data_IF_453691855932
#
_entry.id   IF_453691855932
#
_cell.length_a   1.000
_cell.length_b   1.000
_cell.length_c   1.000
_cell.angle_alpha   90.00
_cell.angle_beta   90.00
_cell.angle_gamma   90.00
#
_symmetry.space_group_name_H-M   'P 1'
#
loop_
_entity.id
_entity.type
_entity.pdbx_description
1 polymer ?
#
# COMPACT_ATOMS: atom_id res chain seq x y z
N UNK A 1 7.82 -3.50 18.80
CA UNK A 1 6.63 -3.79 20.11
C UNK A 1 5.77 -4.09 20.92
N UNK A 2 5.23 -3.53 19.36
CA UNK A 2 3.50 -4.54 19.69
C UNK A 2 3.37 -6.01 19.64
N UNK A 3 4.24 -6.69 19.19
CA UNK A 3 4.31 -8.09 18.91
C UNK A 3 4.36 -8.92 20.73
N UNK A 4 5.20 -8.16 21.13
CA UNK A 4 5.17 -8.37 22.84
C UNK A 4 4.18 -8.18 23.45
N UNK A 5 3.15 -6.80 23.44
CA UNK A 5 2.40 -6.91 24.15
C UNK A 5 1.30 -7.87 23.96
N UNK A 6 1.12 -8.18 23.02
CA UNK A 6 -0.12 -9.27 22.37
C UNK A 6 0.20 -10.68 22.81
N UNK A 7 1.53 -11.02 23.27
CA UNK A 7 1.74 -12.50 23.68
C UNK A 7 2.21 -12.82 24.94
N UNK A 8 1.73 -12.07 25.59
CA UNK A 8 1.99 -11.72 27.45
C UNK A 8 0.55 -12.48 27.69
N UNK A 9 -0.58 -12.88 26.83
CA UNK A 9 -2.23 -12.50 27.45
C UNK A 9 -2.20 -14.01 27.03
N UNK A 10 -1.71 -15.07 28.18
CA UNK A 10 -1.76 -16.29 28.06
C UNK A 10 -3.04 -17.11 29.14
N UNK A 11 -4.53 -16.32 28.53
CA UNK A 11 -5.67 -17.38 29.49
C UNK A 11 -6.91 -17.95 28.74
N UNK A 12 -7.51 -18.73 28.86
CA UNK A 12 -8.30 -19.59 27.99
C UNK A 12 -9.63 -18.63 27.51
N UNK A 13 -10.10 -19.34 26.61
CA UNK A 13 -11.15 -18.41 25.68
C UNK A 13 -12.54 -18.20 26.95
N UNK A 14 -12.73 -17.59 27.12
CA UNK A 14 -14.14 -17.19 27.63
C UNK A 14 -14.19 -15.15 27.57
N UNK A 15 -14.97 -15.24 26.31
CA UNK A 15 -15.53 -13.26 26.02
C UNK A 15 -15.86 -13.36 27.76
N UNK A 16 -14.98 -12.37 28.02
CA UNK A 16 -15.87 -11.44 28.80
C UNK A 16 -15.92 -10.27 28.86
N UNK A 17 -17.01 -9.41 28.54
CA UNK A 17 -17.09 -8.15 28.59
C UNK A 17 -17.59 -7.71 29.70
N UNK A 18 -16.16 -6.71 30.02
CA UNK A 18 -16.29 -6.00 31.41
C UNK A 18 -17.14 -4.66 31.00
N UNK A 19 -17.99 -4.54 31.44
CA UNK A 19 -18.78 -3.03 31.02
C UNK A 19 -18.49 -2.06 31.51
N UNK A 20 -17.51 -1.99 32.43
CA UNK A 20 -16.87 -0.48 32.95
C UNK A 20 -15.57 -0.36 32.63
N UNK A 21 -14.60 -0.62 31.70
CA UNK A 21 -13.65 -0.44 31.69
C UNK A 21 -13.12 0.29 30.45
N UNK A 22 -12.93 1.22 30.21
CA UNK A 22 -12.64 1.66 28.61
C UNK A 22 -12.12 1.03 27.82
N UNK A 23 -12.31 0.58 26.43
CA UNK A 23 -12.28 -0.59 26.22
C UNK A 23 -10.38 -0.49 25.02
N UNK A 24 -9.58 -0.59 26.15
CA UNK A 24 -8.43 -0.04 25.26
C UNK A 24 -7.72 -1.07 23.94
N UNK A 25 -8.29 -2.42 24.16
CA UNK A 25 -8.20 -3.15 22.90
C UNK A 25 -9.01 -4.34 23.07
N UNK A 26 -9.58 -4.83 21.93
CA UNK A 26 -10.08 -5.79 21.64
C UNK A 26 -9.20 -7.06 21.02
N UNK A 27 -8.93 -7.88 21.35
CA UNK A 27 -8.14 -8.98 20.36
C UNK A 27 -9.23 -10.21 20.33
N UNK A 28 -9.01 -10.83 19.03
CA UNK A 28 -10.07 -12.60 18.51
C UNK A 28 -9.12 -13.61 17.70
N UNK A 29 -9.56 -14.39 18.03
CA UNK A 29 -8.89 -15.63 17.55
C UNK A 29 -9.69 -16.14 16.87
N UNK A 30 -9.83 -16.35 15.41
CA UNK A 30 -10.49 -16.65 14.49
C UNK A 30 -9.81 -17.91 13.80
N UNK A 31 -10.70 -19.22 13.97
CA UNK A 31 -10.14 -20.69 12.89
C UNK A 31 -10.32 -20.53 11.64
N UNK A 32 -9.82 -20.37 10.84
CA UNK A 32 -9.99 -20.57 9.13
C UNK A 32 -11.03 -21.79 8.71
N UNK A 33 -11.01 -22.60 9.38
CA UNK A 33 -12.02 -23.67 8.86
C UNK A 33 -13.61 -23.48 9.48
N UNK A 34 -13.79 -22.91 10.66
CA UNK A 34 -15.15 -22.14 10.96
C UNK A 34 -15.80 -21.22 10.13
N UNK A 35 -14.80 -20.74 9.63
CA UNK A 35 -15.48 -19.02 9.05
C UNK A 35 -14.73 -19.15 7.11
N UNK A 36 -15.23 -19.45 6.88
CA UNK A 36 -14.49 -19.49 4.99
C UNK A 36 -14.30 -18.23 4.99
N UNK A 37 -13.31 -17.88 3.91
CA UNK A 37 -12.51 -16.23 3.44
C UNK A 37 -13.54 -15.76 2.27
N UNK A 38 -14.74 -16.69 2.13
CA UNK A 38 -15.64 -16.35 1.47
C UNK A 38 -16.91 -15.68 1.59
N UNK A 39 -17.18 -15.75 2.89
CA UNK A 39 -18.21 -15.84 3.62
C UNK A 39 -18.16 -14.38 3.87
N UNK A 40 -19.54 -13.49 4.24
CA UNK A 40 -20.09 -12.33 4.55
C UNK A 40 -19.27 -11.95 5.70
N UNK A 41 -19.35 -12.84 6.50
CA UNK A 41 -18.60 -12.74 7.92
C UNK A 41 -17.80 -12.47 8.08
N UNK A 42 -16.85 -13.05 7.52
CA UNK A 42 -15.16 -13.48 7.72
C UNK A 42 -14.75 -11.83 6.66
N UNK A 43 -15.17 -11.31 5.51
CA UNK A 43 -15.41 -9.87 5.04
C UNK A 43 -15.51 -9.08 5.95
N UNK A 44 -16.57 -8.85 6.63
CA UNK A 44 -17.07 -8.17 7.65
C UNK A 44 -16.03 -8.05 8.68
N UNK A 45 -15.71 -9.01 9.32
CA UNK A 45 -15.09 -8.94 10.28
C UNK A 45 -13.28 -8.08 10.00
N UNK A 46 -12.70 -8.75 9.16
CA UNK A 46 -11.49 -8.12 8.36
C UNK A 46 -11.55 -6.55 8.31
N UNK A 47 -12.78 -6.06 7.67
CA UNK A 47 -13.04 -4.49 7.49
C UNK A 47 -13.08 -3.48 8.39
N UNK A 48 -13.51 -4.25 9.72
CA UNK A 48 -13.56 -3.54 11.19
C UNK A 48 -12.19 -3.60 12.02
N UNK A 49 -11.87 -5.06 11.56
CA UNK A 49 -10.39 -5.13 12.23
C UNK A 49 -9.62 -4.05 12.03
N UNK A 50 -8.66 -3.52 13.32
CA UNK A 50 -7.74 -2.25 12.65
C UNK A 50 -6.09 -3.52 12.41
N UNK A 51 -5.90 -4.23 12.71
CA UNK A 51 -5.21 -5.64 12.95
C UNK A 51 -5.49 -6.86 12.58
N UNK A 52 -5.13 -7.29 11.58
CA UNK A 52 -5.04 -8.90 11.31
C UNK A 52 -3.66 -9.29 11.50
N UNK A 53 -3.44 -10.37 12.07
CA UNK A 53 -2.53 -11.33 12.44
C UNK A 53 -2.93 -13.07 11.66
N UNK A 54 -2.71 -13.44 10.18
CA UNK A 54 -2.91 -14.62 9.59
C UNK A 54 -1.54 -15.67 10.12
N UNK A 55 -1.40 -16.70 10.84
CA UNK A 55 -0.70 -17.49 11.16
C UNK A 55 -1.31 -18.45 9.45
N UNK A 56 0.35 -19.08 9.27
CA UNK A 56 0.59 -20.16 8.14
C UNK A 56 1.27 -20.92 8.58
N UNK A 57 1.37 -22.30 8.18
CA UNK A 57 2.29 -23.44 8.59
C UNK A 57 2.71 -23.69 7.02
N UNK A 58 4.18 -23.38 6.60
CA UNK A 58 4.66 -23.91 5.76
C UNK A 58 5.33 -25.16 5.46
N UNK A 59 4.97 -26.41 4.73
CA UNK A 59 5.54 -27.56 4.59
C UNK A 59 6.72 -27.79 4.99
N UNK A 60 7.53 -26.83 5.04
CA UNK A 60 8.95 -26.90 6.20
C UNK A 60 8.97 -27.00 7.41
N UNK A 61 7.61 -26.93 7.93
CA UNK A 61 7.73 -27.09 9.77
C UNK A 61 7.90 -25.47 9.92
N UNK A 62 8.08 -24.38 8.90
CA UNK A 62 8.21 -23.08 9.55
C UNK A 62 6.80 -22.63 9.39
N UNK A 63 6.75 -21.57 11.01
CA UNK A 63 5.42 -20.67 11.21
C UNK A 63 5.44 -19.59 10.63
N UNK A 64 5.31 -18.96 9.39
CA UNK A 64 5.15 -17.74 9.07
C UNK A 64 3.49 -16.81 9.51
N UNK A 65 3.87 -15.56 9.74
CA UNK A 65 2.89 -14.88 10.41
C UNK A 65 2.67 -13.49 9.31
N UNK A 66 1.48 -13.56 8.87
CA UNK A 66 1.35 -12.25 7.70
C UNK A 66 0.82 -11.15 9.01
N UNK A 67 1.31 -9.79 9.51
CA UNK A 67 0.62 -8.93 9.90
C UNK A 67 0.19 -7.73 9.01
N UNK A 68 -1.13 -7.66 9.05
CA UNK A 68 -1.65 -6.19 8.22
C UNK A 68 -2.20 -5.34 9.33
N UNK A 69 -1.46 -4.14 9.16
CA UNK A 69 -1.97 -2.98 10.25
C UNK A 69 -2.63 -1.90 9.05
N UNK A 70 -4.29 -1.44 9.43
CA UNK A 70 -4.72 0.13 9.34
C UNK A 70 -3.85 0.79 9.62
N UNK A 71 -3.03 2.10 9.65
CA UNK A 71 -2.87 3.45 10.14
C UNK A 71 -3.60 4.52 9.82
N UNK A 72 -3.45 5.31 10.43
CA UNK A 72 -4.42 6.75 10.72
C UNK A 72 -4.50 7.01 9.94
N UNK A 73 -3.94 7.38 8.44
CA UNK A 73 -4.26 7.34 7.14
C UNK A 73 -4.54 7.30 6.38
N UNK A 74 -5.69 5.96 6.80
CA UNK A 74 -6.63 4.94 5.77
C UNK A 74 -5.22 3.88 5.22
N UNK A 75 -3.75 4.65 5.06
CA UNK A 75 -2.81 3.11 4.26
C UNK A 75 -2.21 1.99 5.29
N UNK A 76 -2.64 1.04 4.81
CA UNK A 76 -1.95 0.03 5.15
C UNK A 76 -0.63 -0.68 4.65
N UNK A 77 -0.35 -0.92 5.95
CA UNK A 77 1.21 -1.95 5.90
C UNK A 77 1.46 -2.88 6.17
N UNK A 78 1.67 -4.02 5.56
CA UNK A 78 1.76 -5.33 5.45
C UNK A 78 3.54 -6.09 5.46
N UNK A 79 3.92 -6.93 6.19
CA UNK A 79 4.83 -7.54 7.10
C UNK A 79 4.28 -9.03 7.14
N UNK A 80 5.68 -9.73 6.72
CA UNK A 80 5.85 -11.13 6.41
C UNK A 80 6.74 -11.71 7.54
N UNK A 81 6.47 -12.43 9.08
CA UNK A 81 7.25 -12.67 9.87
C UNK A 81 7.67 -14.69 9.77
N UNK A 82 8.77 -14.66 9.85
CA UNK A 82 9.44 -16.46 10.36
C UNK A 82 9.29 -15.87 11.53
N UNK A 83 8.80 -17.15 12.14
CA UNK A 83 8.29 -17.37 13.69
C UNK A 83 8.93 -18.74 13.88
N UNK A 84 9.70 -18.85 15.05
CA UNK A 84 10.31 -20.28 15.83
C UNK A 84 10.49 -20.01 16.96
N UNK A 85 9.86 -21.14 17.86
CA UNK A 85 10.31 -21.36 19.50
C UNK A 85 11.71 -22.10 19.62
N UNK A 86 12.19 -21.29 20.85
CA UNK A 86 13.49 -21.75 21.07
C UNK A 86 13.28 -23.02 21.89
N UNK A 87 14.39 -23.65 22.43
CA UNK A 87 14.53 -24.67 23.67
C UNK A 87 13.83 -23.89 24.86
N UNK A 88 14.29 -22.95 24.95
CA UNK A 88 13.94 -22.24 26.13
C UNK A 88 12.48 -21.29 26.12
N UNK A 89 11.75 -21.98 25.16
CA UNK A 89 10.06 -21.64 24.65
C UNK A 89 10.35 -20.23 24.68
N UNK A 90 10.98 -19.33 23.94
CA UNK A 90 10.83 -17.89 23.71
C UNK A 90 10.68 -17.62 22.21
N UNK A 91 9.42 -16.95 21.67
CA UNK A 91 9.12 -16.77 20.43
C UNK A 91 10.49 -15.71 19.91
N UNK A 92 11.16 -16.57 18.63
CA UNK A 92 12.27 -15.68 17.78
C UNK A 92 11.46 -15.56 16.69
N UNK A 93 11.97 -14.28 15.93
CA UNK A 93 10.69 -14.08 14.89
C UNK A 93 12.46 -13.50 14.14
N UNK A 94 12.12 -13.58 12.79
CA UNK A 94 12.94 -12.59 11.23
C UNK A 94 12.15 -12.03 10.34
N UNK A 95 11.82 -10.95 9.97
CA UNK A 95 11.31 -10.22 9.32
C UNK A 95 11.62 -10.47 7.68
N UNK A 96 10.81 -10.98 7.03
CA UNK A 96 11.36 -11.63 5.65
C UNK A 96 10.54 -10.06 5.13
N UNK A 97 11.48 -9.34 4.44
CA UNK A 97 11.31 -8.55 3.73
C UNK A 97 11.15 -9.21 1.97
N UNK A 98 9.99 -8.88 1.60
CA UNK A 98 10.34 -9.13 0.06
C UNK A 98 11.00 -8.56 -0.52
N UNK A 99 11.99 -9.17 -1.96
CA UNK A 99 12.77 -8.72 -2.71
C UNK A 99 12.01 -7.48 -3.17
N UNK A 100 12.55 -6.51 -3.25
CA UNK A 100 11.92 -5.15 -3.44
C UNK A 100 11.12 -5.87 -5.01
N UNK A 101 9.93 -5.37 -5.55
CA UNK A 101 9.41 -5.82 -6.55
C UNK A 101 10.37 -4.64 -7.40
N UNK A 102 11.23 -5.28 -8.13
CA UNK A 102 11.71 -4.79 -9.70
C UNK A 102 10.37 -4.49 -10.05
N UNK A 103 9.89 -3.32 -10.12
CA UNK A 103 9.08 -2.77 -11.25
C UNK A 103 9.98 -3.25 -12.83
N UNK A 104 10.01 -4.16 -12.88
CA UNK A 104 10.41 -4.67 -14.54
C UNK A 104 9.23 -3.78 -15.13
N UNK A 105 9.70 -2.79 -15.91
CA UNK A 105 9.17 -2.06 -16.81
C UNK A 105 8.05 -2.76 -17.41
N UNK A 106 6.76 -2.71 -16.99
CA UNK A 106 5.59 -3.13 -17.35
C UNK A 106 5.78 -3.91 -19.06
N UNK A 107 6.10 -4.85 -19.49
CA UNK A 107 6.11 -5.08 -20.92
C UNK A 107 3.86 -4.51 -21.28
N UNK A 108 4.40 -3.81 -22.38
CA UNK A 108 3.65 -2.86 -23.12
C UNK A 108 2.07 -3.93 -23.31
N UNK A 109 1.92 -4.74 -22.35
CA UNK A 109 0.57 -5.60 -22.75
C UNK A 109 -0.30 -5.92 -21.85
N UNK A 110 -0.32 -4.75 -21.12
CA UNK A 110 -2.02 -4.74 -19.95
C UNK A 110 -3.05 -5.56 -21.07
N UNK A 111 -3.75 -6.19 -21.29
CA UNK A 111 -4.75 -6.60 -22.14
C UNK A 111 -6.09 -6.25 -21.75
N UNK A 112 -5.88 -4.83 -22.28
CA UNK A 112 -6.85 -3.74 -21.65
C UNK A 112 -8.00 -4.30 -21.95
N UNK A 113 -8.90 -5.06 -20.87
CA UNK A 113 -11.00 -5.20 -21.61
C UNK A 113 -11.44 -3.71 -21.17
N UNK A 114 -11.13 -2.85 -22.42
CA UNK A 114 -12.07 -1.41 -22.06
C UNK A 114 -12.79 -1.70 -22.91
N UNK A 115 -13.56 -1.01 -23.47
CA UNK A 115 -14.60 -1.27 -24.41
C UNK A 115 -14.33 0.05 -25.59
N UNK A 116 -12.85 0.29 -25.28
CA UNK A 116 -12.25 0.92 -26.22
C UNK A 116 -11.08 1.21 -26.60
N UNK A 117 -10.20 1.92 -27.78
CA UNK A 117 -8.79 1.45 -27.92
C UNK A 117 -8.02 2.09 -26.97
N UNK A 118 -7.09 1.50 -25.94
CA UNK A 118 -6.03 2.66 -25.63
C UNK A 118 -4.91 2.85 -25.79
N UNK A 119 -4.63 1.62 -27.00
CA UNK A 119 -3.27 1.89 -27.72
C UNK A 119 -3.21 2.29 -28.96
N UNK A 120 -2.07 3.17 -29.83
CA UNK A 120 -2.27 3.09 -31.04
C UNK A 120 -1.49 2.17 -31.80
N UNK A 121 -1.58 1.98 -32.65
CA UNK A 121 -1.21 1.26 -34.10
C UNK A 121 -0.18 2.05 -34.24
N UNK A 122 0.96 1.63 -35.06
CA UNK A 122 2.21 2.08 -35.53
C UNK A 122 2.11 3.08 -36.73
N UNK A 123 1.13 2.65 -37.09
CA UNK A 123 0.41 3.72 -37.69
C UNK A 123 -0.28 4.65 -37.87
N UNK A 124 -1.19 4.98 -36.71
CA UNK A 124 -1.36 5.71 -35.74
C UNK A 124 -0.59 6.93 -35.27
N UNK A 125 0.35 6.02 -34.70
CA UNK A 125 1.44 7.05 -34.38
C UNK A 125 2.19 7.52 -35.38
N UNK A 126 2.35 6.90 -36.30
CA UNK A 126 3.11 7.69 -37.49
C UNK A 126 2.53 8.81 -37.78
N UNK A 127 1.25 8.84 -38.53
CA UNK A 127 -0.26 9.94 -38.79
C UNK A 127 0.17 11.38 -37.28
N UNK A 128 0.20 10.42 -36.19
CA UNK A 128 0.26 11.58 -35.25
C UNK A 128 1.20 12.44 -34.97
N UNK A 129 3.01 12.03 -35.59
CA UNK A 129 3.86 12.36 -35.74
C UNK A 129 4.05 13.60 -36.27
N UNK A 130 3.13 12.97 -37.66
CA UNK A 130 3.22 13.84 -38.88
C UNK A 130 2.07 15.16 -38.76
N UNK A 131 1.29 15.44 -37.97
CA UNK A 131 0.76 16.44 -37.41
C UNK A 131 1.49 17.68 -37.12
N UNK A 132 1.48 18.92 -37.57
CA UNK A 132 2.19 20.08 -37.71
C UNK A 132 1.46 20.56 -36.45
N UNK A 133 1.35 20.85 -35.44
CA UNK A 133 0.93 21.82 -34.33
C UNK A 133 0.96 23.09 -34.57
N UNK A 134 -0.49 23.72 -34.57
CA UNK A 134 -0.54 25.49 -35.52
C UNK A 134 0.22 26.37 -34.71
N UNK A 135 0.56 26.12 -33.11
CA UNK A 135 1.33 27.17 -32.88
C UNK A 135 2.72 26.26 -31.91
N UNK A 136 3.30 25.67 -32.33
CA UNK A 136 4.52 25.32 -32.04
C UNK A 136 5.27 26.05 -33.58
N UNK A 137 6.15 27.26 -32.97
CA UNK A 137 6.95 27.77 -33.71
C UNK A 137 8.45 26.97 -33.55
N UNK A 138 8.52 25.89 -34.71
CA UNK A 138 9.92 25.25 -34.81
C UNK A 138 10.94 26.57 -34.80
N UNK A 139 11.72 26.32 -33.95
CA UNK A 139 12.73 27.93 -33.82
C UNK A 139 13.85 28.04 -35.02
N UNK A 140 12.81 28.11 -36.14
CA UNK A 140 13.98 28.43 -37.81
C UNK A 140 13.49 29.64 -38.40
N UNK A 141 12.67 30.54 -37.69
CA UNK A 141 12.68 31.65 -38.17
C UNK A 141 13.67 32.97 -37.51
N UNK A 142 14.25 33.81 -37.51
CA UNK A 142 14.85 34.78 -36.67
C UNK A 142 14.25 35.08 -35.61
N UNK A 143 14.42 35.15 -34.52
CA UNK A 143 13.87 35.30 -33.32
C UNK A 143 13.70 36.82 -32.87
N UNK A 144 12.86 37.72 -33.27
CA UNK A 144 12.10 38.60 -33.15
C UNK A 144 11.23 38.30 -31.98
N UNK A 145 10.75 37.33 -31.33
CA UNK A 145 10.05 36.90 -29.55
C UNK A 145 10.52 36.51 -28.99
N UNK A 146 11.56 37.05 -28.15
CA UNK A 146 11.96 36.29 -27.04
C UNK A 146 10.72 37.11 -25.99
N UNK A 147 10.63 35.97 -25.51
CA UNK A 147 9.74 36.21 -24.22
C UNK A 147 10.80 36.36 -22.58
N UNK A 148 10.14 37.93 -22.60
CA UNK A 148 11.31 38.12 -21.48
C UNK A 148 10.49 38.50 -20.40
N UNK A 149 10.35 37.23 -19.50
CA UNK A 149 9.21 37.20 -18.07
C UNK A 149 10.18 38.29 -16.87
N UNK A 150 9.35 39.30 -16.83
CA UNK A 150 9.86 40.02 -15.54
C UNK A 150 8.94 39.36 -14.44
N UNK A 151 9.67 39.08 -13.27
CA UNK A 151 8.25 38.90 -11.82
C UNK A 151 8.17 39.96 -11.80
N UNK A 152 6.70 40.69 -11.76
CA UNK A 152 6.00 41.37 -11.50
C UNK A 152 5.77 41.82 -9.67
N UNK A 153 5.70 42.61 -8.67
CA UNK A 153 5.69 42.97 -7.50
C UNK A 153 3.94 42.25 -7.02
N UNK A 154 3.31 41.40 -7.92
CA UNK A 154 2.09 40.83 -7.64
C UNK A 154 2.48 39.29 -8.02
N UNK A 155 3.65 38.86 -8.05
CA UNK A 155 4.19 37.88 -8.80
C UNK A 155 4.48 36.82 -7.25
N UNK A 156 3.81 36.50 -6.68
CA UNK A 156 3.68 35.82 -5.62
C UNK A 156 4.68 34.98 -5.62
N UNK A 157 6.12 34.82 -5.30
CA UNK A 157 6.55 33.74 -4.94
C UNK A 157 5.98 33.09 -4.20
N UNK A 158 5.20 32.37 -4.30
CA UNK A 158 4.33 31.51 -2.67
C UNK A 158 5.46 30.43 -1.93
N UNK A 159 6.52 31.43 -1.67
CA UNK A 159 7.76 31.18 -0.27
C UNK A 159 6.89 30.10 0.97
N UNK A 160 5.42 29.74 0.64
CA UNK A 160 4.93 28.79 1.55
C UNK A 160 5.16 27.64 0.59
N UNK A 161 6.34 26.57 0.86
CA UNK A 161 5.50 25.27 -0.03
C UNK A 161 5.11 24.55 0.62
N UNK A 162 3.98 23.89 0.11
CA UNK A 162 3.03 22.99 0.57
C UNK A 162 3.93 21.81 1.01
N UNK A 163 4.82 21.76 0.90
CA UNK A 163 5.19 20.93 1.61
C UNK A 163 6.36 20.63 2.56
N UNK A 164 6.19 21.86 2.83
CA UNK A 164 6.83 22.48 4.23
C UNK A 164 6.94 22.09 5.69
N UNK A 165 5.34 22.07 5.57
CA UNK A 165 4.30 21.44 6.69
C UNK A 165 3.89 19.82 6.82
N UNK A 166 4.76 19.14 5.82
CA UNK A 166 4.78 17.81 5.36
C UNK A 166 5.88 16.97 6.21
N UNK A 167 5.55 16.79 7.74
CA UNK A 167 6.59 15.81 8.68
C UNK A 167 6.35 14.41 8.10
N UNK A 168 7.34 14.21 7.31
CA UNK A 168 7.37 12.59 7.04
C UNK A 168 7.85 11.90 7.69
#
# INVERSE_FOLDING_TARGET
MLLKQILAGRKRSDFVIIKDIPVAQVVTLLHSELLPEDSKEFKHLNYIATTQINLRLEPDKRTMLDLVYRQLNGKFQKETYSCQYNSTKELQYEIIKDPPKNKKPESDNILVKTTFKLTLEEKEKESRRQVILPYIKTSNKESKGRIYYEPDANDDWDDEDPDDDLEI
#
